data_IF_081149406296
#
_entry.id   IF_081149406296
#
_cell.length_a   1.000
_cell.length_b   1.000
_cell.length_c   1.000
_cell.angle_alpha   90.00
_cell.angle_beta   90.00
_cell.angle_gamma   90.00
#
_symmetry.space_group_name_H-M   'P 1'
#
loop_
_entity.id
_entity.type
_entity.pdbx_description
1 polymer ?
#
# COMPACT_ATOMS: atom_id res chain seq x y z
N UNK A 1 0.87 3.11 15.92
CA UNK A 1 1.38 2.83 17.36
C UNK A 1 2.15 0.98 16.69
N UNK A 2 2.63 0.98 17.39
CA UNK A 2 3.05 -0.52 17.63
C UNK A 2 2.35 -1.28 18.51
N UNK A 3 1.02 -2.13 17.88
CA UNK A 3 0.66 -2.91 19.00
C UNK A 3 1.10 -4.27 20.02
N UNK A 4 1.83 -4.51 19.42
CA UNK A 4 2.83 -5.13 20.49
C UNK A 4 3.79 -4.35 21.17
N UNK A 5 4.68 -3.28 21.39
CA UNK A 5 5.33 -2.91 21.93
C UNK A 5 4.51 -1.54 22.53
N UNK A 6 3.72 -1.39 22.57
CA UNK A 6 2.73 0.26 22.38
C UNK A 6 3.23 1.55 22.23
N UNK A 7 4.73 1.29 21.18
CA UNK A 7 5.23 2.98 20.53
C UNK A 7 4.66 3.17 19.35
N UNK A 8 4.85 4.54 19.15
CA UNK A 8 4.71 4.80 18.38
C UNK A 8 6.08 5.95 17.70
N UNK A 9 5.76 6.09 16.01
CA UNK A 9 7.17 7.24 15.91
C UNK A 9 6.58 8.34 15.93
N UNK A 10 7.20 9.38 16.01
CA UNK A 10 7.24 10.67 15.81
C UNK A 10 7.80 11.41 14.45
N UNK A 11 6.63 11.70 13.76
CA UNK A 11 7.25 12.23 12.64
C UNK A 11 7.40 14.12 12.48
N UNK A 12 8.42 14.29 12.27
CA UNK A 12 8.63 16.03 12.19
C UNK A 12 8.21 16.13 11.06
N UNK A 13 7.33 17.64 11.16
CA UNK A 13 7.60 18.21 10.02
C UNK A 13 7.92 19.90 10.16
N UNK A 14 9.03 20.24 9.37
CA UNK A 14 9.06 21.96 8.68
C UNK A 14 8.57 22.42 7.93
N UNK A 15 7.41 22.94 8.09
CA UNK A 15 6.48 23.55 7.02
C UNK A 15 6.93 24.27 6.17
N UNK A 16 8.29 24.87 6.30
CA UNK A 16 8.86 25.90 5.34
C UNK A 16 9.70 25.10 4.31
N UNK A 17 10.05 23.87 4.47
CA UNK A 17 10.56 23.12 3.84
C UNK A 17 10.18 21.76 3.00
N UNK A 18 8.40 21.67 3.42
CA UNK A 18 8.06 20.75 2.88
C UNK A 18 7.37 21.26 1.07
N UNK A 19 8.20 20.23 0.54
CA UNK A 19 7.55 20.79 -1.08
C UNK A 19 6.96 19.60 -1.37
N UNK A 20 6.22 18.57 -1.08
CA UNK A 20 5.34 17.55 -1.65
C UNK A 20 5.32 16.79 -0.07
N UNK A 21 3.81 16.50 0.17
CA UNK A 21 3.16 15.76 0.97
C UNK A 21 3.39 14.62 1.07
N UNK A 22 3.72 13.79 -0.07
CA UNK A 22 4.36 12.59 -0.45
C UNK A 22 5.70 11.86 -1.25
N UNK A 23 6.34 13.32 -0.77
CA UNK A 23 7.67 12.82 -1.66
C UNK A 23 8.56 13.85 -0.46
N UNK A 24 9.55 12.88 0.66
CA UNK A 24 10.66 13.16 1.69
C UNK A 24 9.73 14.01 2.70
N UNK A 25 8.52 14.29 3.27
CA UNK A 25 8.04 15.33 3.99
C UNK A 25 8.78 15.22 4.81
N UNK A 26 9.44 14.56 5.77
CA UNK A 26 9.67 15.02 7.21
C UNK A 26 10.96 15.31 7.28
N UNK A 27 11.18 16.31 7.97
CA UNK A 27 12.33 16.94 8.59
C UNK A 27 13.25 15.89 8.98
N UNK A 28 11.93 14.75 10.33
CA UNK A 28 13.15 14.13 10.96
C UNK A 28 11.90 13.15 11.24
N UNK A 29 12.49 11.31 11.80
CA UNK A 29 11.61 10.90 12.38
C UNK A 29 12.06 9.76 13.27
N UNK A 30 11.72 9.84 14.87
CA UNK A 30 12.16 9.43 15.86
C UNK A 30 11.37 8.18 16.38
N UNK A 31 12.25 7.62 16.64
CA UNK A 31 11.80 6.11 17.66
C UNK A 31 12.83 4.47 17.13
N UNK A 32 11.91 3.68 17.35
CA UNK A 32 13.04 2.64 17.48
C UNK A 32 13.06 2.59 15.99
N UNK A 33 14.40 1.76 15.51
CA UNK A 33 14.21 1.14 14.02
C UNK A 33 13.33 -0.26 13.87
N UNK A 34 13.10 -0.87 13.22
CA UNK A 34 12.35 -1.69 12.26
C UNK A 34 12.46 -2.74 12.13
N UNK A 35 13.75 -2.46 10.94
CA UNK A 35 14.31 -3.17 9.93
C UNK A 35 13.73 -2.67 8.65
N UNK A 36 13.15 -3.66 8.41
CA UNK A 36 12.46 -3.42 7.03
C UNK A 36 10.91 -2.65 7.07
N UNK A 37 10.54 -1.64 6.58
CA UNK A 37 9.64 -0.55 6.65
C UNK A 37 9.26 -0.34 5.06
N UNK A 38 7.72 -0.77 4.72
CA UNK A 38 7.70 0.06 3.53
C UNK A 38 7.44 1.71 3.75
N UNK A 39 8.31 1.96 2.83
CA UNK A 39 8.26 3.41 2.58
C UNK A 39 7.84 4.49 1.83
N UNK A 40 6.53 4.36 1.05
CA UNK A 40 6.18 4.91 0.25
C UNK A 40 6.36 6.40 0.03
N UNK A 41 7.09 7.51 1.13
CA UNK A 41 7.00 8.93 0.85
C UNK A 41 8.91 8.55 0.30
N UNK A 42 9.23 7.53 0.91
CA UNK A 42 10.58 7.79 -0.14
C UNK A 42 11.16 8.32 -1.04
N UNK A 43 11.91 9.08 -1.59
CA UNK A 43 11.67 9.05 -3.19
C UNK A 43 12.23 8.32 -4.09
N UNK A 44 12.87 7.35 -3.60
CA UNK A 44 12.94 6.01 -4.67
C UNK A 44 11.88 5.45 -4.67
N UNK A 45 10.68 5.34 -4.05
CA UNK A 45 9.20 4.82 -4.22
C UNK A 45 8.61 5.67 -5.10
N UNK A 46 9.34 6.42 -5.87
CA UNK A 46 8.12 7.42 -6.83
C UNK A 46 7.71 6.57 -7.49
N UNK A 47 8.40 5.68 -8.56
CA UNK A 47 7.63 4.58 -9.19
C UNK A 47 6.69 3.46 -9.17
N UNK A 48 6.61 3.19 -7.52
CA UNK A 48 5.34 2.34 -7.02
C UNK A 48 4.52 3.47 -6.97
N UNK A 49 4.67 4.79 -6.41
CA UNK A 49 3.28 5.54 -6.13
C UNK A 49 3.26 5.80 -7.41
N UNK A 50 3.28 5.95 -8.20
CA UNK A 50 3.04 5.68 -10.12
C UNK A 50 1.94 4.88 -10.46
N UNK A 51 3.03 3.88 -10.10
CA UNK A 51 2.31 2.09 -10.27
C UNK A 51 1.12 2.28 -9.16
N UNK A 52 0.79 2.98 -8.60
CA UNK A 52 -0.41 3.02 -7.27
C UNK A 52 -1.29 3.68 -7.90
N UNK A 53 -0.73 4.85 -8.37
CA UNK A 53 -2.06 5.58 -8.55
C UNK A 53 -2.81 4.94 -10.58
N UNK A 54 -1.78 4.94 -11.58
CA UNK A 54 -1.87 3.28 -12.40
C UNK A 54 -3.04 2.62 -12.27
N UNK A 55 -2.82 1.78 -11.15
CA UNK A 55 -3.50 0.28 -10.38
C UNK A 55 -4.53 0.82 -10.10
N UNK A 56 -5.13 2.40 -9.30
CA UNK A 56 -6.42 2.40 -8.84
C UNK A 56 -7.27 3.17 -10.28
N UNK A 57 -6.68 3.22 -11.11
CA UNK A 57 -7.63 3.39 -12.59
C UNK A 57 -7.82 2.22 -13.23
N UNK A 58 -7.63 1.09 -12.52
CA UNK A 58 -8.22 0.05 -13.34
C UNK A 58 -9.68 -0.97 -12.83
N UNK A 59 -10.26 -1.15 -14.07
CA UNK A 59 -11.51 -1.81 -13.93
C UNK A 59 -11.82 -2.66 -12.88
N UNK A 60 -12.55 -2.18 -11.42
CA UNK A 60 -12.89 -3.01 -10.63
C UNK A 60 -13.60 -4.15 -11.02
N UNK A 61 -14.17 -4.44 -11.84
CA UNK A 61 -15.36 -5.75 -12.15
C UNK A 61 -14.32 -6.70 -12.35
N UNK A 62 -13.39 -6.43 -13.38
CA UNK A 62 -12.13 -7.72 -13.53
C UNK A 62 -11.50 -8.15 -12.42
N UNK A 63 -11.23 -7.12 -11.12
CA UNK A 63 -10.18 -7.37 -10.02
C UNK A 63 -11.35 -8.55 -9.04
N UNK A 64 -12.59 -8.04 -9.05
CA UNK A 64 -13.54 -8.97 -8.38
C UNK A 64 -14.15 -10.15 -8.83
N UNK A 65 -14.03 -10.08 -10.21
CA UNK A 65 -14.66 -11.60 -10.78
C UNK A 65 -13.52 -12.28 -10.43
N UNK A 66 -12.32 -11.97 -10.36
CA UNK A 66 -11.07 -12.93 -10.71
C UNK A 66 -10.96 -13.48 -8.82
N UNK A 67 -11.24 -11.89 -7.97
CA UNK A 67 -11.30 -12.68 -6.33
C UNK A 67 -12.48 -14.01 -6.04
N UNK A 68 -13.74 -13.33 -6.93
CA UNK A 68 -15.00 -14.42 -6.54
C UNK A 68 -14.63 -16.01 -7.26
N UNK A 69 -13.71 -15.56 -8.51
CA UNK A 69 -13.42 -17.26 -8.61
C UNK A 69 -12.38 -17.94 -7.93
N UNK A 70 -11.48 -17.29 -7.37
CA UNK A 70 -10.18 -17.76 -6.71
C UNK A 70 -10.82 -18.04 -5.24
N UNK A 71 -12.51 -17.94 -4.56
CA UNK A 71 -13.00 -17.80 -3.59
C UNK A 71 -13.48 -19.24 -3.83
N UNK A 72 -14.12 -19.21 -5.17
CA UNK A 72 -14.64 -20.64 -5.64
C UNK A 72 -14.47 -21.91 -6.38
N UNK A 73 -12.93 -21.76 -5.95
CA UNK A 73 -11.88 -22.62 -6.51
C UNK A 73 -11.86 -24.04 -5.44
N UNK A 74 -12.02 -25.13 -5.58
CA UNK A 74 -11.74 -25.86 -5.05
C UNK A 74 -10.30 -26.61 -4.26
N UNK A 75 -10.02 -26.47 -3.25
CA UNK A 75 -8.40 -26.71 -3.20
C UNK A 75 -7.67 -27.89 -3.69
N UNK A 76 -7.88 -28.72 -4.13
CA UNK A 76 -7.41 -29.98 -4.81
C UNK A 76 -6.86 -29.42 -6.15
N UNK A 77 -7.39 -27.72 -6.84
CA UNK A 77 -7.15 -28.25 -7.99
C UNK A 77 -5.64 -27.32 -8.68
N UNK A 78 -5.03 -26.67 -7.55
CA UNK A 78 -3.37 -26.35 -7.75
C UNK A 78 -2.65 -27.22 -7.63
N UNK A 79 -1.74 -27.23 -8.86
CA UNK A 79 -0.44 -27.89 -9.03
C UNK A 79 0.72 -27.75 -8.14
N UNK A 80 1.32 -28.73 -7.32
CA UNK A 80 2.30 -28.89 -6.79
C UNK A 80 3.06 -27.53 -6.47
N UNK A 81 2.67 -26.72 -5.73
CA UNK A 81 3.36 -25.85 -5.06
C UNK A 81 3.38 -25.93 -3.46
N UNK A 82 3.80 -25.99 -2.73
CA UNK A 82 3.69 -26.17 -1.16
C UNK A 82 3.56 -24.68 -0.38
N UNK A 83 2.30 -24.39 -0.92
CA UNK A 83 1.62 -23.09 -0.86
C UNK A 83 0.50 -22.86 -0.12
N UNK A 84 -0.44 -22.16 0.75
CA UNK A 84 -1.76 -22.82 1.32
C UNK A 84 -2.66 -23.08 0.09
N UNK A 85 -3.40 -23.89 0.06
CA UNK A 85 -4.84 -23.90 -0.92
C UNK A 85 -5.19 -22.92 -1.43
N UNK A 86 -5.19 -21.99 -0.81
CA UNK A 86 -5.85 -20.24 -1.08
C UNK A 86 -5.31 -19.49 0.37
N UNK A 87 -5.36 -18.29 -0.11
CA UNK A 87 -5.20 -17.26 0.77
C UNK A 87 -6.60 -16.13 0.99
N UNK A 88 -7.52 -16.79 1.53
CA UNK A 88 -8.65 -15.85 1.93
C UNK A 88 -8.47 -14.06 1.80
N UNK A 89 -9.29 -13.51 1.31
CA UNK A 89 -9.38 -12.23 1.39
C UNK A 89 -10.45 -11.45 2.02
N UNK A 90 -10.62 -11.60 3.23
CA UNK A 90 -11.82 -10.96 4.31
C UNK A 90 -12.02 -9.93 3.68
N UNK A 91 -13.25 -9.67 3.81
CA UNK A 91 -13.92 -8.43 3.16
C UNK A 91 -13.88 -8.13 2.01
N UNK A 92 -13.88 -9.10 1.28
CA UNK A 92 -13.77 -8.64 -0.87
C UNK A 92 -15.18 -7.48 -1.23
N UNK A 93 -16.54 -7.29 -0.34
CA UNK A 93 -16.85 -6.39 -0.35
C UNK A 93 -16.34 -4.49 0.04
N UNK A 94 -15.86 -4.76 1.20
CA UNK A 94 -14.97 -3.73 1.56
C UNK A 94 -13.97 -2.86 0.40
N UNK A 95 -13.27 -4.05 -0.52
CA UNK A 95 -12.23 -4.14 -1.24
C UNK A 95 -12.99 -3.41 -2.85
N UNK A 96 -14.26 -4.08 -3.17
CA UNK A 96 -15.14 -3.59 -4.08
C UNK A 96 -15.26 -1.58 -3.76
N UNK A 97 -16.13 -1.94 -2.72
CA UNK A 97 -16.47 -0.50 -2.52
C UNK A 97 -15.06 0.75 -2.51
N UNK A 98 -14.48 -0.11 -2.10
CA UNK A 98 -12.90 1.25 -2.02
C UNK A 98 -12.44 1.03 -3.57
N UNK A 99 -12.14 0.32 -4.37
CA UNK A 99 -12.02 0.14 -5.50
C UNK A 99 -12.73 0.92 -6.75
N UNK A 100 -13.99 0.65 -6.63
CA UNK A 100 -15.23 1.56 -6.92
C UNK A 100 -14.96 2.71 -7.47
N UNK A 101 -14.87 3.27 -5.83
CA UNK A 101 -14.53 4.69 -5.65
C UNK A 101 -13.28 5.29 -6.14
N UNK A 102 -12.09 4.21 -6.46
CA UNK A 102 -11.17 4.81 -6.50
C UNK A 102 -11.55 5.09 -8.61
N UNK A 103 -11.52 4.07 -9.05
CA UNK A 103 -12.21 4.69 -10.48
C UNK A 103 -12.97 5.13 -10.49
N UNK A 104 -14.25 5.51 -10.27
CA UNK A 104 -14.97 6.12 -10.37
C UNK A 104 -14.06 8.31 -9.88
N UNK A 105 -13.27 8.68 -9.41
CA UNK A 105 -12.73 9.34 -9.02
C UNK A 105 -11.51 9.81 -9.65
N UNK A 106 -10.94 8.75 -10.40
CA UNK A 106 -10.03 8.59 -11.21
C UNK A 106 -8.91 9.59 -10.50
N UNK A 107 -8.20 9.17 -9.31
CA UNK A 107 -7.59 10.10 -8.75
C UNK A 107 -6.06 10.24 -10.00
N UNK A 108 -5.39 11.77 -9.82
CA UNK A 108 -4.46 12.14 -10.63
C UNK A 108 -2.75 11.72 -10.49
N UNK A 109 -3.02 11.87 -8.81
CA UNK A 109 -1.82 11.55 -8.05
C UNK A 109 -2.07 10.68 -6.55
N UNK A 110 -0.61 10.53 -6.00
CA UNK A 110 -0.96 9.71 -4.66
C UNK A 110 -1.52 10.24 -3.80
N UNK A 111 -1.33 11.57 -3.68
CA UNK A 111 -2.00 12.54 -2.94
C UNK A 111 -3.55 12.18 -2.67
N UNK A 112 -4.25 12.03 -4.09
CA UNK A 112 -5.16 12.46 -4.32
C UNK A 112 -6.20 10.80 -3.32
N UNK A 113 -5.13 9.77 -4.17
CA UNK A 113 -5.80 8.45 -3.71
C UNK A 113 -5.59 8.25 -2.00
N UNK A 114 -4.99 8.93 -0.98
CA UNK A 114 -4.89 8.73 -0.46
C UNK A 114 -5.72 9.85 0.91
N UNK A 115 -6.33 10.71 0.23
CA UNK A 115 -7.39 11.73 0.68
C UNK A 115 -8.59 11.04 0.34
N UNK A 116 -8.50 9.74 -0.30
CA UNK A 116 -9.96 9.15 -0.30
C UNK A 116 -10.16 8.45 0.98
N UNK A 117 -11.47 8.58 1.37
CA UNK A 117 -12.51 7.88 2.57
C UNK A 117 -11.88 6.29 2.07
N UNK A 118 -11.27 5.62 3.26
CA UNK A 118 -11.76 3.83 2.74
C UNK A 118 -10.09 3.59 2.46
N UNK A 119 -9.34 4.70 2.11
CA UNK A 119 -7.97 4.11 1.61
C UNK A 119 -6.91 4.13 3.07
N UNK A 120 -6.47 2.98 3.34
CA UNK A 120 -5.44 3.09 4.57
C UNK A 120 -4.54 2.26 4.32
N UNK A 121 -3.46 2.00 5.04
CA UNK A 121 -2.58 1.39 5.17
C UNK A 121 -2.62 0.44 4.48
N UNK A 122 -3.21 -0.96 4.66
CA UNK A 122 -3.68 -1.90 4.14
C UNK A 122 -3.38 -1.89 2.41
N UNK A 123 -4.53 -0.91 2.43
CA UNK A 123 -4.65 -0.64 0.69
C UNK A 123 -3.86 -0.23 0.06
N UNK A 124 -2.74 0.71 0.72
CA UNK A 124 -1.34 1.09 0.45
C UNK A 124 -0.36 0.09 -0.19
N UNK A 125 -0.62 -0.60 0.93
CA UNK A 125 0.49 -2.10 0.88
C UNK A 125 0.16 -3.02 0.11
N UNK A 126 -1.37 -2.93 -0.51
CA UNK A 126 -2.03 -3.86 -1.36
C UNK A 126 -0.97 -3.06 -2.93
N UNK A 127 -1.57 -2.37 -2.89
CA UNK A 127 -1.10 -1.64 -4.55
C UNK A 127 0.46 -1.78 -4.83
N UNK A 128 1.05 -1.50 -3.51
CA UNK A 128 2.70 -1.39 -3.31
C UNK A 128 3.30 -2.86 -3.89
N UNK A 129 2.62 -3.81 -3.28
CA UNK A 129 3.00 -5.31 -3.59
C UNK A 129 2.65 -5.64 -4.86
N UNK A 130 1.47 -5.29 -5.01
CA UNK A 130 1.18 -5.23 -6.98
C UNK A 130 1.82 -4.59 -7.91
N UNK A 131 2.13 -3.75 -7.77
CA UNK A 131 2.88 -3.08 -8.32
C UNK A 131 4.33 -3.66 -8.64
N UNK A 132 4.82 -3.87 -7.39
CA UNK A 132 5.83 -4.84 -6.99
C UNK A 132 5.77 -5.52 -8.15
N UNK A 133 5.60 -6.95 -8.15
CA UNK A 133 5.07 -8.26 -8.70
C UNK A 133 4.71 -7.96 -10.23
N UNK A 134 4.11 -7.59 -10.62
CA UNK A 134 3.11 -7.10 -12.06
C UNK A 134 4.19 -6.19 -12.59
N UNK A 135 4.96 -4.92 -12.02
CA UNK A 135 5.15 -3.94 -12.88
C UNK A 135 6.71 -4.30 -12.94
N UNK A 136 7.58 -4.86 -11.32
CA UNK A 136 8.82 -5.13 -11.16
C UNK A 136 9.40 -3.52 -10.62
N UNK A 137 8.11 -2.70 -9.95
CA UNK A 137 8.21 -1.27 -9.08
C UNK A 137 8.51 -1.53 -7.64
N UNK A 138 10.03 -1.74 -7.40
CA UNK A 138 9.92 -1.63 -6.09
C UNK A 138 9.83 -0.21 -5.19
N UNK A 139 9.27 -0.46 -4.11
CA UNK A 139 8.98 0.78 -2.93
C UNK A 139 10.45 0.78 -1.99
N UNK A 140 10.77 1.62 -1.58
CA UNK A 140 11.79 1.61 -0.58
C UNK A 140 11.46 0.36 0.77
N UNK A 141 12.06 0.33 1.48
CA UNK A 141 11.69 -0.73 2.09
C UNK A 141 13.01 -0.28 3.67
N UNK A 142 13.80 1.13 3.29
CA UNK A 142 14.65 1.41 4.15
C UNK A 142 13.77 2.47 5.24
N UNK A 143 14.21 2.17 6.64
CA UNK A 143 13.67 2.83 7.67
C UNK A 143 14.16 3.99 7.64
N UNK A 144 13.30 5.21 7.93
CA UNK A 144 13.28 6.69 7.86
C UNK A 144 13.51 7.00 9.01
N UNK A 145 13.80 5.99 10.02
CA UNK A 145 14.06 6.82 11.50
C UNK A 145 15.54 6.88 11.39
N UNK A 146 15.73 8.16 11.68
CA UNK A 146 16.75 9.05 11.98
C UNK A 146 17.49 9.29 13.64
N UNK A 147 16.37 9.38 14.43
CA UNK A 147 17.12 9.21 15.89
C UNK A 147 16.01 8.29 17.21
N UNK A 148 16.38 8.01 17.70
CA UNK A 148 16.21 6.66 18.86
C UNK A 148 16.25 6.76 19.94
N UNK A 149 16.46 8.31 20.35
CA UNK A 149 16.74 8.75 22.24
C UNK A 149 15.20 8.45 22.65
#
# INVERSE_FOLDING_TARGET
MNQASGWARRYHWQGDNVESFVNEPHAAVCGNQAGQVLNMVATDSNKSRNATVYLAGDRPDEVIKTIKRLNEMPPDGLRLLNLPAAHPVPRAARLEKILSRLYDLKPASFEEILAVEGVGPATVRAFALVGEVIYGVKPSHEDPVRYSY
#
